data_IF_857670029503
#
_entry.id   IF_857670029503
#
_cell.length_a   1.000
_cell.length_b   1.000
_cell.length_c   1.000
_cell.angle_alpha   90.00
_cell.angle_beta   90.00
_cell.angle_gamma   90.00
#
_symmetry.space_group_name_H-M   'P 1'
#
loop_
_entity.id
_entity.type
_entity.pdbx_description
1 polymer ?
#
# COMPACT_ATOMS: atom_id res chain seq x y z
N UNK A 1 -28.18 5.46 10.02
CA UNK A 1 -27.06 4.28 9.50
C UNK A 1 -26.50 2.95 10.21
N UNK A 2 -26.94 2.06 10.22
CA UNK A 2 -26.63 1.34 10.89
C UNK A 2 -25.57 0.43 10.55
N UNK A 3 -24.61 -0.33 11.96
CA UNK A 3 -23.87 -0.87 11.56
C UNK A 3 -23.31 -1.79 10.28
N UNK A 4 -23.77 -2.69 9.85
CA UNK A 4 -23.77 -3.21 8.65
C UNK A 4 -23.40 -2.84 7.92
N UNK A 5 -24.05 -1.55 7.44
CA UNK A 5 -24.25 -0.71 6.16
C UNK A 5 -23.08 0.46 6.36
N UNK A 6 -22.45 0.85 7.34
CA UNK A 6 -21.37 1.34 7.65
C UNK A 6 -20.34 1.02 7.24
N UNK A 7 -20.24 -0.16 7.97
CA UNK A 7 -19.21 -0.92 7.54
C UNK A 7 -18.85 -1.43 5.84
N UNK A 8 -19.63 -1.71 5.49
CA UNK A 8 -19.63 -2.19 3.57
C UNK A 8 -19.27 -1.08 3.54
N UNK A 9 -19.77 0.71 3.90
CA UNK A 9 -19.20 1.56 3.08
C UNK A 9 -17.50 1.57 3.57
N UNK A 10 -16.79 1.26 4.03
CA UNK A 10 -15.56 1.68 5.14
C UNK A 10 -15.58 2.28 5.51
N UNK A 11 -16.83 3.41 6.30
CA UNK A 11 -17.07 3.75 7.61
C UNK A 11 -16.88 3.51 9.06
N UNK A 12 -15.87 3.99 9.72
CA UNK A 12 -15.64 3.30 11.38
C UNK A 12 -16.01 4.66 11.81
N UNK A 13 -16.29 4.58 13.59
CA UNK A 13 -16.34 4.92 14.46
C UNK A 13 -14.81 5.35 14.98
N UNK A 14 -14.67 6.50 15.64
CA UNK A 14 -13.33 6.68 16.20
C UNK A 14 -12.69 5.53 16.89
N UNK A 15 -13.48 4.40 17.71
CA UNK A 15 -13.21 3.33 18.11
C UNK A 15 -12.56 2.10 17.81
N UNK A 16 -13.30 1.80 16.63
CA UNK A 16 -13.27 0.63 15.55
C UNK A 16 -11.72 1.53 14.52
N UNK A 17 -11.59 2.41 14.13
CA UNK A 17 -10.32 2.85 14.26
C UNK A 17 -9.17 3.06 14.75
N UNK A 18 -9.48 3.06 16.17
CA UNK A 18 -8.21 2.50 17.32
C UNK A 18 -7.98 1.57 17.58
N UNK A 19 -8.43 0.62 17.22
CA UNK A 19 -8.37 -0.96 17.20
C UNK A 19 -7.65 -1.46 15.82
N UNK A 20 -8.04 -0.71 14.87
CA UNK A 20 -7.41 -1.32 13.60
C UNK A 20 -6.29 -0.88 13.83
N UNK A 21 -5.94 0.85 13.98
CA UNK A 21 -5.36 1.29 14.26
C UNK A 21 -3.67 0.58 15.00
N UNK A 22 -4.26 0.31 15.98
CA UNK A 22 -3.61 -0.01 17.59
C UNK A 22 -2.96 1.00 18.16
N UNK A 23 -4.20 2.18 17.78
CA UNK A 23 -3.32 3.75 18.61
C UNK A 23 -4.85 4.17 19.36
N UNK A 24 -4.10 4.51 20.81
CA UNK A 24 -5.20 5.34 21.68
C UNK A 24 -6.22 5.94 20.82
N UNK A 25 -7.68 5.85 21.61
CA UNK A 25 -8.70 6.80 21.05
C UNK A 25 -7.95 8.51 21.19
N UNK A 26 -7.42 8.68 22.48
CA UNK A 26 -7.03 9.68 22.66
C UNK A 26 -6.10 10.74 21.68
N UNK A 27 -5.30 9.78 21.14
CA UNK A 27 -4.26 10.31 20.15
C UNK A 27 -5.19 10.18 18.55
N UNK A 28 -6.29 9.46 18.10
CA UNK A 28 -7.01 9.79 16.96
C UNK A 28 -7.59 11.25 17.36
N UNK A 29 -8.25 11.55 18.58
CA UNK A 29 -8.86 12.58 18.91
C UNK A 29 -8.01 13.48 18.74
N UNK A 30 -6.92 13.97 19.12
CA UNK A 30 -5.67 15.02 19.07
C UNK A 30 -5.40 14.94 17.29
N UNK A 31 -5.67 13.86 16.92
CA UNK A 31 -5.06 14.01 15.21
C UNK A 31 -6.01 14.52 14.13
N UNK A 32 -7.13 14.65 14.56
CA UNK A 32 -8.46 14.64 14.32
C UNK A 32 -8.80 16.11 14.32
N UNK A 33 -8.66 16.90 15.53
CA UNK A 33 -8.82 18.23 16.19
C UNK A 33 -7.38 19.04 15.36
N UNK A 34 -6.55 18.12 15.06
CA UNK A 34 -5.59 19.23 14.45
C UNK A 34 -5.45 19.30 13.71
N UNK A 35 -6.46 18.45 12.57
CA UNK A 35 -7.12 18.46 10.65
C UNK A 35 -5.60 17.15 10.54
N UNK A 36 -5.13 16.14 11.30
CA UNK A 36 -4.17 15.36 10.40
C UNK A 36 -5.40 14.26 9.79
N UNK A 37 -6.15 14.00 11.00
CA UNK A 37 -7.44 12.84 10.48
C UNK A 37 -8.44 13.60 9.96
N UNK A 38 -9.16 13.35 8.61
CA UNK A 38 -10.58 13.55 8.36
C UNK A 38 -11.81 13.16 8.85
N UNK A 39 -12.70 13.65 9.32
CA UNK A 39 -14.20 13.47 9.81
C UNK A 39 -14.41 13.39 8.24
N UNK A 40 -15.36 12.12 7.59
CA UNK A 40 -15.89 12.29 6.43
C UNK A 40 -17.49 12.26 7.11
N UNK A 41 -18.40 12.00 7.60
CA UNK A 41 -19.42 12.19 7.95
C UNK A 41 -19.77 12.02 9.23
N UNK A 42 -21.09 12.32 9.68
CA UNK A 42 -21.58 11.86 11.51
C UNK A 42 -22.70 11.49 11.54
N UNK A 43 -23.01 10.29 12.28
CA UNK A 43 -24.15 9.97 12.99
C UNK A 43 -25.20 10.32 13.50
N UNK A 44 -25.65 10.41 13.43
CA UNK A 44 -27.25 10.55 14.85
C UNK A 44 -26.65 10.40 16.26
N UNK A 45 -26.61 11.69 17.22
CA UNK A 45 -25.97 11.83 18.26
C UNK A 45 -24.56 12.24 18.32
N UNK A 46 -23.94 12.50 17.26
CA UNK A 46 -22.51 13.77 16.74
C UNK A 46 -21.47 12.60 16.75
N UNK A 47 -21.50 11.54 16.62
CA UNK A 47 -19.93 10.52 16.08
C UNK A 47 -19.70 10.99 14.93
N UNK A 48 -18.16 11.16 15.21
CA UNK A 48 -17.85 11.70 14.14
C UNK A 48 -17.65 9.85 13.13
N UNK A 49 -17.72 10.20 12.02
CA UNK A 49 -17.31 8.75 10.84
C UNK A 49 -16.22 9.07 10.29
N UNK A 50 -15.35 7.78 9.85
CA UNK A 50 -13.88 8.49 9.71
C UNK A 50 -13.42 6.92 8.14
N UNK A 51 -13.37 7.51 7.26
CA UNK A 51 -13.01 6.19 5.93
C UNK A 51 -11.93 5.57 6.54
N UNK A 52 -12.12 4.35 6.44
CA UNK A 52 -10.97 3.19 7.14
C UNK A 52 -9.64 3.62 6.39
N UNK A 53 -9.68 3.51 4.81
CA UNK A 53 -8.73 3.35 4.22
C UNK A 53 -7.62 4.76 4.21
N UNK A 54 -8.58 5.27 4.04
CA UNK A 54 -7.73 6.44 4.16
C UNK A 54 -7.36 7.17 4.92
N UNK A 55 -7.85 6.77 6.87
CA UNK A 55 -7.64 7.04 7.87
C UNK A 55 -6.25 6.13 8.27
N UNK A 56 -6.37 4.70 7.92
CA UNK A 56 -5.37 3.70 8.25
C UNK A 56 -3.79 4.47 7.21
N UNK A 57 -3.76 4.89 5.86
CA UNK A 57 -2.91 5.15 5.34
C UNK A 57 -2.18 6.11 5.87
N UNK A 58 -3.41 7.49 6.79
CA UNK A 58 -2.37 9.17 6.77
C UNK A 58 -2.19 8.53 8.41
N UNK A 59 -2.48 7.27 8.78
CA UNK A 59 -1.62 7.18 10.29
C UNK A 59 -0.20 6.60 9.87
N UNK A 60 -0.57 5.48 8.77
CA UNK A 60 0.73 4.68 8.81
C UNK A 60 1.78 5.89 8.32
N UNK A 61 1.42 7.12 7.14
CA UNK A 61 2.84 8.12 6.68
C UNK A 61 2.65 9.22 8.04
N UNK A 62 1.84 9.67 8.91
CA UNK A 62 2.11 10.47 9.97
C UNK A 62 2.99 9.42 11.41
N UNK A 63 2.76 8.02 11.06
CA UNK A 63 4.30 7.68 12.09
C UNK A 63 5.62 7.04 11.38
N UNK A 64 5.25 6.68 10.18
CA UNK A 64 6.70 6.87 9.22
C UNK A 64 7.47 8.14 9.42
N UNK A 65 6.90 9.28 9.29
CA UNK A 65 7.24 10.51 9.34
C UNK A 65 7.82 11.33 10.60
N UNK A 66 6.81 10.97 12.11
CA UNK A 66 7.49 11.09 13.41
C UNK A 66 8.75 10.36 13.65
N UNK A 67 8.43 8.98 12.96
CA UNK A 67 9.95 8.24 12.84
C UNK A 67 11.21 8.61 12.17
N UNK A 68 10.76 9.53 10.98
CA UNK A 68 12.26 10.65 10.80
C UNK A 68 12.81 11.54 11.24
N UNK A 69 11.78 11.72 12.62
CA UNK A 69 11.99 12.76 13.08
C UNK A 69 11.23 13.96 12.77
N UNK A 70 10.46 14.16 12.09
CA UNK A 70 9.46 14.89 11.57
C UNK A 70 8.58 15.70 12.54
N UNK A 71 8.31 16.42 12.89
CA UNK A 71 7.43 17.19 13.69
C UNK A 71 5.98 17.07 13.47
N UNK A 72 5.32 17.39 14.19
CA UNK A 72 3.58 17.16 13.64
C UNK A 72 2.96 18.74 12.81
N UNK A 73 4.05 19.68 13.64
CA UNK A 73 4.03 21.10 12.63
C UNK A 73 4.03 21.01 11.53
N UNK A 74 5.24 20.33 10.87
CA UNK A 74 5.52 20.24 9.37
C UNK A 74 4.79 18.95 8.60
N UNK A 75 4.40 17.87 9.62
CA UNK A 75 3.57 16.71 8.59
C UNK A 75 2.18 17.62 8.28
N UNK A 76 1.85 17.87 9.31
CA UNK A 76 0.46 18.75 9.00
C UNK A 76 0.52 20.07 7.72
N UNK A 77 1.10 20.34 7.58
CA UNK A 77 1.55 21.29 6.71
C UNK A 77 1.80 20.97 5.36
N UNK A 78 1.83 19.26 5.24
CA UNK A 78 2.27 18.50 4.47
C UNK A 78 1.02 17.10 4.19
N UNK A 79 0.76 17.25 4.95
CA UNK A 79 0.26 15.78 5.28
C UNK A 79 -1.01 15.38 3.78
N UNK A 80 -1.79 16.07 3.25
CA UNK A 80 -2.52 16.23 2.06
C UNK A 80 -1.72 16.06 0.61
N UNK A 81 0.03 16.19 0.51
CA UNK A 81 0.70 16.00 -0.39
C UNK A 81 1.86 14.82 -0.25
N UNK A 82 1.93 14.17 1.17
CA UNK A 82 2.60 13.14 1.77
C UNK A 82 1.45 12.26 1.51
N UNK A 83 0.42 11.96 1.56
CA UNK A 83 -0.61 10.91 1.64
C UNK A 83 -0.65 10.47 0.10
N UNK A 84 0.41 9.63 -0.12
CA UNK A 84 0.04 8.51 -1.49
C UNK A 84 0.51 7.38 -1.52
N UNK A 85 -0.27 6.32 -1.82
CA UNK A 85 0.31 4.99 -2.14
C UNK A 85 1.50 4.69 -3.17
N UNK A 86 2.31 4.42 -1.98
CA UNK A 86 3.69 3.81 -2.51
C UNK A 86 4.26 2.66 -3.38
N UNK A 87 4.09 3.11 -4.64
CA UNK A 87 4.39 1.95 -5.82
C UNK A 87 5.95 1.49 -6.08
N UNK A 88 6.21 0.23 -5.56
CA UNK A 88 8.02 -0.35 -6.36
C UNK A 88 7.75 -1.09 -7.13
N UNK A 89 8.24 -0.75 -8.53
CA UNK A 89 8.02 -1.59 -9.92
C UNK A 89 9.81 -2.43 -9.26
N UNK A 90 9.84 -3.34 -9.91
CA UNK A 90 11.15 -4.11 -9.92
C UNK A 90 10.91 -5.22 -11.01
N UNK A 91 11.57 -4.83 -11.84
CA UNK A 91 11.40 -5.77 -13.73
C UNK A 91 13.22 -5.09 -14.03
N UNK A 92 13.84 -5.50 -14.86
CA UNK A 92 14.56 -5.55 -15.49
C UNK A 92 14.27 -4.78 -16.71
N UNK A 93 12.97 -5.02 -17.18
CA UNK A 93 12.78 -4.36 -18.70
C UNK A 93 12.05 -3.09 -18.57
N UNK A 94 12.94 -2.30 -19.39
CA UNK A 94 12.26 -0.97 -19.38
C UNK A 94 10.78 -0.71 -19.68
N UNK A 95 10.47 -1.39 -20.60
CA UNK A 95 8.80 -1.61 -21.16
C UNK A 95 7.89 -1.70 -19.82
N UNK A 96 8.03 -2.75 -18.72
CA UNK A 96 7.17 -2.77 -17.93
C UNK A 96 7.39 -1.76 -16.96
N UNK A 97 8.18 -0.65 -16.84
CA UNK A 97 8.30 0.27 -15.89
C UNK A 97 7.35 1.58 -16.43
N UNK A 98 7.26 1.59 -17.81
CA UNK A 98 6.80 2.62 -18.49
C UNK A 98 5.51 2.28 -18.66
N UNK A 99 4.76 0.89 -18.74
CA UNK A 99 3.81 0.51 -18.89
C UNK A 99 2.94 0.88 -17.69
N UNK A 100 3.65 0.74 -16.34
CA UNK A 100 2.80 0.43 -15.03
C UNK A 100 3.01 1.98 -14.83
N UNK A 101 3.89 3.22 -15.03
CA UNK A 101 3.42 4.52 -15.18
C UNK A 101 2.63 5.09 -15.70
N UNK A 102 2.09 4.63 -17.48
CA UNK A 102 1.36 4.57 -17.92
C UNK A 102 -0.26 4.26 -16.99
N UNK A 103 0.20 3.21 -16.83
CA UNK A 103 -1.09 2.60 -16.42
C UNK A 103 -1.79 3.17 -15.55
N UNK A 104 -0.96 3.76 -14.22
CA UNK A 104 -1.39 4.49 -13.36
C UNK A 104 -1.42 5.80 -13.45
N UNK A 105 -1.25 7.05 -14.47
CA UNK A 105 -1.17 8.26 -14.82
C UNK A 105 -2.54 8.73 -14.50
N UNK A 106 -3.48 8.25 -14.35
CA UNK A 106 -5.08 8.72 -13.83
C UNK A 106 -4.82 8.73 -12.61
N UNK A 107 -4.31 8.29 -11.49
CA UNK A 107 -4.33 7.79 -10.34
C UNK A 107 -3.53 8.87 -9.50
N UNK A 108 -3.89 10.06 -8.89
CA UNK A 108 -3.48 11.36 -8.09
C UNK A 108 -2.14 10.90 -7.11
N UNK A 109 -3.06 10.03 -6.07
CA UNK A 109 -2.45 9.13 -5.22
C UNK A 109 -1.83 8.32 -5.36
N UNK A 110 -1.08 7.96 -6.26
CA UNK A 110 -0.04 6.48 -6.94
C UNK A 110 1.09 7.56 -6.86
N UNK A 111 1.89 6.92 -6.20
CA UNK A 111 3.56 7.45 -6.75
C UNK A 111 4.20 6.12 -7.21
N UNK A 112 4.79 6.21 -8.17
CA UNK A 112 5.62 5.10 -8.42
C UNK A 112 7.23 5.28 -8.63
N UNK A 113 7.99 4.61 -8.02
CA UNK A 113 9.37 3.95 -7.72
C UNK A 113 10.03 2.63 -9.00
N UNK A 114 11.07 2.95 -9.84
CA UNK A 114 11.72 1.78 -10.49
C UNK A 114 13.13 1.26 -9.99
N UNK A 115 13.23 -0.18 -9.58
CA UNK A 115 14.03 -1.29 -9.64
C UNK A 115 14.45 -1.53 -10.79
N UNK A 116 15.82 -1.73 -11.08
CA UNK A 116 16.03 -2.43 -12.69
C UNK A 116 16.74 -3.91 -12.10
N UNK A 117 16.82 -3.82 -10.54
CA UNK A 117 17.72 -5.15 -10.78
C UNK A 117 17.69 -5.39 -8.94
N UNK A 118 17.75 -6.41 -8.28
CA UNK A 118 17.60 -6.74 -7.08
C UNK A 118 18.30 -6.11 -5.99
N UNK A 119 19.68 -5.75 -5.93
CA UNK A 119 20.97 -4.56 -5.79
C UNK A 119 19.37 -3.54 -5.16
N UNK A 120 19.20 -2.61 -6.06
CA UNK A 120 18.83 -1.60 -6.14
C UNK A 120 17.22 -1.95 -5.67
N UNK A 121 16.60 -3.18 -5.70
CA UNK A 121 15.09 -3.41 -5.11
C UNK A 121 15.30 -3.35 -3.77
N UNK A 122 16.69 -3.81 -3.20
CA UNK A 122 16.86 -4.24 -1.72
C UNK A 122 16.81 -2.89 -0.60
N UNK A 123 17.92 -2.22 -1.33
CA UNK A 123 18.13 -0.95 -1.07
C UNK A 123 16.22 0.27 -0.78
N UNK A 124 15.53 0.09 -1.94
CA UNK A 124 15.08 0.88 -1.98
C UNK A 124 13.80 0.71 -1.64
N UNK A 125 13.03 -0.99 -1.35
CA UNK A 125 12.36 -1.02 -0.29
C UNK A 125 12.51 -0.79 0.91
N UNK A 126 13.60 -0.89 1.41
CA UNK A 126 13.90 -0.12 2.92
C UNK A 126 14.11 0.98 3.34
N UNK A 127 14.06 2.36 2.28
CA UNK A 127 14.31 3.77 2.39
C UNK A 127 13.06 4.03 1.53
N UNK A 128 12.15 3.47 0.71
CA UNK A 128 11.34 3.77 0.56
C UNK A 128 9.80 3.43 1.01
N UNK A 129 9.98 2.18 1.51
CA UNK A 129 8.77 1.34 2.45
C UNK A 129 7.35 1.59 1.68
N UNK A 130 7.35 0.72 0.70
CA UNK A 130 6.30 0.41 -0.58
C UNK A 130 5.14 0.10 -0.19
N UNK A 131 3.77 0.70 -0.39
CA UNK A 131 2.46 -0.19 0.04
C UNK A 131 2.29 -0.90 -1.04
N UNK A 132 2.87 -1.51 -2.06
CA UNK A 132 3.25 -2.44 -3.50
C UNK A 132 3.94 -2.22 -3.84
N UNK A 133 4.72 -4.01 -4.36
CA UNK A 133 5.65 -4.13 -4.83
C UNK A 133 5.29 -4.91 -6.43
N UNK A 134 5.65 -4.21 -7.61
CA UNK A 134 5.48 -5.26 -8.85
C UNK A 134 6.83 -5.96 -8.66
N UNK A 135 6.53 -6.81 -8.74
CA UNK A 135 8.10 -7.97 -8.98
C UNK A 135 8.04 -8.62 -9.69
N UNK A 136 9.28 -8.92 -11.00
CA UNK A 136 9.26 -9.95 -12.03
C UNK A 136 9.68 -11.02 -10.83
N UNK A 137 9.69 -12.21 -10.80
CA UNK A 137 9.86 -13.54 -10.44
C UNK A 137 11.31 -13.86 -11.41
N UNK A 138 11.45 -13.49 -12.45
CA UNK A 138 12.73 -13.60 -13.55
C UNK A 138 13.72 -12.56 -13.59
N UNK A 139 14.03 -11.86 -12.34
CA UNK A 139 15.06 -10.93 -12.31
C UNK A 139 16.57 -11.96 -12.63
N UNK A 140 17.68 -11.49 -13.20
CA UNK A 140 18.69 -11.83 -13.45
C UNK A 140 19.63 -11.99 -12.26
N UNK A 141 19.73 -12.67 -11.87
CA UNK A 141 20.69 -13.35 -10.24
C UNK A 141 19.80 -13.26 -9.16
N UNK A 142 18.59 -13.14 -9.18
CA UNK A 142 17.64 -13.27 -7.83
C UNK A 142 16.55 -14.40 -8.43
N UNK A 143 16.50 -14.79 -7.10
CA UNK A 143 15.29 -15.84 -6.90
C UNK A 143 13.96 -14.55 -6.32
N UNK A 144 12.88 -14.50 -7.38
CA UNK A 144 11.86 -13.76 -7.11
C UNK A 144 10.86 -14.75 -5.72
N UNK A 145 10.78 -15.32 -6.03
CA UNK A 145 10.24 -16.65 -4.63
C UNK A 145 10.78 -16.04 -3.64
N UNK A 146 12.24 -15.77 -3.16
CA UNK A 146 12.73 -16.18 -2.11
C UNK A 146 13.00 -14.77 -1.87
N UNK A 147 12.60 -13.61 -2.84
CA UNK A 147 12.62 -11.97 -2.10
C UNK A 147 11.02 -12.18 -1.72
N UNK A 148 10.50 -12.51 -1.96
CA UNK A 148 8.79 -13.06 -1.93
C UNK A 148 8.78 -12.95 0.07
N UNK A 149 9.61 -14.08 -0.19
CA UNK A 149 9.74 -14.80 1.32
C UNK A 149 10.13 -14.13 2.52
N UNK A 150 11.27 -13.34 1.90
CA UNK A 150 12.31 -12.22 2.92
C UNK A 150 11.29 -11.20 3.43
N UNK A 151 10.71 -10.64 2.15
CA UNK A 151 9.89 -9.65 2.49
C UNK A 151 8.84 -9.94 3.55
N UNK A 152 8.02 -11.03 3.28
CA UNK A 152 7.38 -11.78 4.37
C UNK A 152 7.89 -11.67 6.06
N UNK A 153 9.07 -12.62 5.72
CA UNK A 153 9.44 -12.91 6.87
C UNK A 153 9.79 -11.73 7.84
N UNK A 154 10.07 -10.62 7.11
CA UNK A 154 10.33 -9.64 7.84
C UNK A 154 9.80 -8.62 8.46
N UNK A 155 9.50 -8.19 9.81
CA UNK A 155 8.70 -8.31 10.70
C UNK A 155 8.50 -6.19 10.25
N UNK A 156 9.31 -5.43 9.59
CA UNK A 156 9.46 -4.28 9.19
C UNK A 156 8.28 -4.36 7.72
N UNK A 157 8.48 -5.22 6.90
CA UNK A 157 8.30 -4.95 5.74
C UNK A 157 7.27 -6.01 5.79
N UNK A 158 6.73 -7.38 6.32
CA UNK A 158 5.43 -8.28 6.14
C UNK A 158 4.32 -7.37 5.82
N UNK A 159 3.86 -6.27 5.60
CA UNK A 159 2.66 -5.31 5.63
C UNK A 159 2.77 -5.18 4.03
N UNK A 160 4.17 -5.27 3.43
CA UNK A 160 3.88 -4.76 2.33
C UNK A 160 3.25 -5.71 1.34
N UNK A 161 2.31 -5.35 0.26
CA UNK A 161 1.53 -6.00 -0.68
C UNK A 161 2.86 -6.26 -1.37
N UNK A 162 2.44 -7.67 -2.12
CA UNK A 162 3.27 -7.55 -3.69
C UNK A 162 2.65 -8.71 -4.53
N UNK A 163 2.53 -7.96 -5.73
CA UNK A 163 1.96 -8.49 -7.02
C UNK A 163 3.01 -9.01 -7.70
N UNK A 164 2.79 -10.27 -7.86
CA UNK A 164 4.27 -10.72 -8.65
C UNK A 164 3.86 -10.86 -10.13
N UNK A 165 4.76 -10.67 -11.04
CA UNK A 165 4.94 -10.65 -12.38
C UNK A 165 5.72 -11.79 -12.81
N UNK A 166 4.71 -12.79 -13.92
CA UNK A 166 5.88 -13.68 -14.36
C UNK A 166 5.58 -14.34 -16.35
N UNK A 167 6.63 -14.73 -16.58
CA UNK A 167 6.32 -15.10 -18.06
C UNK A 167 5.65 -16.37 -17.88
N UNK A 168 5.54 -17.31 -17.09
CA UNK A 168 5.38 -18.71 -16.79
C UNK A 168 4.01 -18.36 -16.30
N UNK A 169 2.74 -18.74 -17.01
CA UNK A 169 1.67 -19.14 -16.82
C UNK A 169 1.12 -20.77 -16.41
N UNK A 170 1.04 -21.14 -15.30
CA UNK A 170 0.52 -22.81 -15.02
C UNK A 170 0.22 -22.65 -13.62
N UNK A 171 -0.68 -23.45 -13.33
CA UNK A 171 -1.76 -24.01 -12.11
C UNK A 171 -0.46 -24.19 -10.91
N UNK A 172 0.63 -24.70 -11.15
CA UNK A 172 1.77 -25.36 -10.50
C UNK A 172 2.34 -24.26 -10.09
N UNK A 173 2.51 -22.67 -11.11
CA UNK A 173 3.82 -21.74 -10.48
C UNK A 173 2.81 -20.80 -9.79
N UNK A 174 1.73 -20.74 -10.27
CA UNK A 174 0.33 -19.58 -9.61
C UNK A 174 0.66 -19.83 -8.15
N UNK A 175 0.98 -21.58 -7.43
CA UNK A 175 0.40 -21.97 -6.12
C UNK A 175 1.58 -21.88 -5.70
N UNK A 176 2.74 -21.69 -6.54
CA UNK A 176 4.05 -21.69 -5.76
C UNK A 176 4.32 -20.34 -5.21
N UNK A 177 4.14 -19.42 -5.97
CA UNK A 177 3.88 -17.80 -5.93
C UNK A 177 3.38 -17.10 -4.85
N UNK A 178 2.08 -17.81 -4.37
CA UNK A 178 1.78 -17.37 -3.33
C UNK A 178 1.72 -18.17 -2.09
N UNK A 179 2.34 -19.34 -2.06
CA UNK A 179 3.09 -20.02 -1.09
C UNK A 179 4.38 -19.24 -0.95
N UNK A 180 5.28 -18.70 -1.54
CA UNK A 180 5.89 -17.98 -1.52
C UNK A 180 5.82 -16.59 -0.85
N UNK A 181 4.98 -16.16 -0.89
CA UNK A 181 4.19 -15.03 0.45
C UNK A 181 3.62 -13.77 -0.76
N UNK A 182 3.63 -14.11 -1.94
CA UNK A 182 2.56 -12.69 -2.75
C UNK A 182 1.33 -12.94 -2.39
N UNK A 183 0.69 -11.59 -2.84
CA UNK A 183 -0.56 -11.40 -2.48
C UNK A 183 -1.53 -11.45 -3.60
N UNK A 184 -0.83 -11.31 -5.01
CA UNK A 184 -1.53 -11.98 -5.85
C UNK A 184 -0.29 -12.12 -7.04
N UNK A 185 -0.43 -12.52 -8.58
CA UNK A 185 -0.20 -12.82 -9.83
C UNK A 185 -0.62 -12.01 -10.63
N UNK A 186 -0.31 -11.78 -12.04
CA UNK A 186 0.15 -11.62 -13.09
C UNK A 186 0.70 -12.59 -14.05
N UNK A 187 0.06 -12.92 -15.25
CA UNK A 187 1.10 -13.28 -16.05
C UNK A 187 1.39 -12.36 -17.15
N UNK A 188 2.54 -12.48 -17.92
CA UNK A 188 3.00 -11.66 -19.19
C UNK A 188 2.39 -12.40 -20.17
N UNK A 189 1.68 -10.96 -21.25
CA UNK A 189 1.77 -9.65 -20.90
C UNK A 189 1.03 -9.53 -20.56
N UNK A 190 1.06 -8.30 -19.60
CA UNK A 190 0.40 -7.39 -18.72
C UNK A 190 -1.27 -6.94 -19.59
N UNK A 191 -2.52 -7.50 -19.21
CA UNK A 191 -3.28 -6.22 -19.67
C UNK A 191 -3.58 -5.59 -19.22
N UNK A 192 -3.68 -3.90 -19.03
CA UNK A 192 -4.44 -3.15 -18.64
C UNK A 192 -5.39 -3.00 -17.61
N UNK A 193 -6.44 -3.67 -18.10
CA UNK A 193 -7.50 -3.43 -17.35
C UNK A 193 -7.54 -4.33 -15.97
N UNK A 194 -6.73 -5.65 -16.56
CA UNK A 194 -6.39 -6.67 -14.70
C UNK A 194 -5.59 -5.86 -13.92
N UNK A 195 -4.73 -5.24 -14.61
CA UNK A 195 -3.39 -4.95 -14.04
C UNK A 195 -4.22 -3.89 -13.22
N UNK A 196 -4.75 -2.68 -13.29
CA UNK A 196 -5.40 -1.85 -12.81
C UNK A 196 -6.26 -1.96 -11.36
N UNK A 197 -7.01 -2.96 -11.72
CA UNK A 197 -8.07 -3.89 -10.73
C UNK A 197 -7.48 -4.58 -10.07
N UNK A 198 -6.10 -5.40 -10.07
CA UNK A 198 -5.31 -6.08 -8.97
C UNK A 198 -4.83 -4.72 -8.26
N UNK A 199 -3.54 -3.51 -8.81
CA UNK A 199 -3.45 -2.17 -8.07
C UNK A 199 -4.42 -2.28 -7.12
N UNK A 200 -5.58 -1.84 -7.54
CA UNK A 200 -6.59 -0.99 -6.83
C UNK A 200 -7.35 -2.20 -5.70
N UNK A 201 -7.41 -3.42 -5.80
CA UNK A 201 -7.93 -4.55 -4.92
C UNK A 201 -6.63 -4.37 -3.73
N UNK A 202 -5.39 -4.65 -4.34
CA UNK A 202 -4.31 -4.46 -3.41
C UNK A 202 -4.06 -3.58 -2.38
N UNK A 203 -4.03 -2.37 -3.33
CA UNK A 203 -4.13 -0.73 -2.43
C UNK A 203 -5.41 -0.68 -1.43
N UNK A 204 -6.40 -1.83 -2.00
CA UNK A 204 -7.76 -1.20 -1.13
C UNK A 204 -8.38 -0.25 -1.10
N UNK A 205 -8.03 0.56 -2.98
CA UNK A 205 -8.98 1.99 -3.60
C UNK A 205 -9.93 1.25 -4.26
#
# INVERSE_FOLDING_TARGET
MDKEKRLQLGLLKIGELAERANLPISTLKYYTDIGLLRVVDYMEGGFRLYNEKESLLRLKRIRELLSQNYSIKEIKENIDKIIVYKLLVVDDEPFVHDFVKEALSDFEDIEVKSAYDGFTAGITVNEYLPDLIILDLLLPGIDGFKVCTEIKNNPKLKGIKILAVTGYDSPEHKQKILAAGADDYLAKPIELNIFREKVKQLLGI
#
